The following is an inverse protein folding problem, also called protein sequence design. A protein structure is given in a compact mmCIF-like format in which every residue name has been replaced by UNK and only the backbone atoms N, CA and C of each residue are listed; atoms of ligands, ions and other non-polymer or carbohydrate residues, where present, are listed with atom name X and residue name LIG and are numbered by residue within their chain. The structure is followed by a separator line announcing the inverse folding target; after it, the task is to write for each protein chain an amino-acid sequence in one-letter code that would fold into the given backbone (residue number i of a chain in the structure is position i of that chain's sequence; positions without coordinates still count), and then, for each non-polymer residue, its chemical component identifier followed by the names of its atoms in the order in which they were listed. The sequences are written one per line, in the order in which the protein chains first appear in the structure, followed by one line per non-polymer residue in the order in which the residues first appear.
data_IF_113062032614
#
_entry.id   IF_113062032614
#
_cell.length_a   1.000
_cell.length_b   1.000
_cell.length_c   1.000
_cell.angle_alpha   90.00
_cell.angle_beta   90.00
_cell.angle_gamma   90.00
#
_symmetry.space_group_name_H-M   'P 1'
#
loop_
_entity.id
_entity.type
_entity.pdbx_description
1 polymer ?
#
# COMPACT_ATOMS: atom_id res chain seq x y z
N UNK A 1 -3.21 2.48 21.64
CA UNK A 1 -4.83 1.80 22.73
C UNK A 1 -5.65 2.25 21.62
N UNK A 2 -5.63 3.41 21.28
CA UNK A 2 -7.11 4.14 21.38
C UNK A 2 -7.66 3.47 19.25
N UNK A 3 -6.58 3.57 18.72
CA UNK A 3 -6.57 3.11 17.22
C UNK A 3 -7.17 1.96 17.10
N UNK A 4 -6.88 0.76 17.85
CA UNK A 4 -6.90 -1.07 17.77
C UNK A 4 -8.57 -0.88 18.40
N UNK A 5 -8.62 0.00 19.38
CA UNK A 5 -10.35 0.55 19.99
C UNK A 5 -11.05 0.63 18.72
N UNK A 6 -10.89 1.52 18.32
CA UNK A 6 -11.82 2.42 17.50
C UNK A 6 -11.83 1.12 15.85
N UNK A 7 -10.85 0.71 15.39
CA UNK A 7 -10.95 -0.53 14.26
C UNK A 7 -11.66 -1.38 14.49
N UNK A 8 -11.96 -1.77 15.75
CA UNK A 8 -12.45 -3.32 16.48
C UNK A 8 -14.15 -2.74 16.41
N UNK A 9 -14.36 -1.25 16.68
CA UNK A 9 -16.14 -0.72 16.83
C UNK A 9 -16.34 -0.93 15.27
N UNK A 10 -15.55 0.12 14.42
CA UNK A 10 -16.12 -0.67 12.74
C UNK A 10 -15.80 -1.76 12.31
N UNK A 11 -15.17 -2.69 12.35
CA UNK A 11 -15.56 -3.81 12.04
C UNK A 11 -16.65 -4.65 13.05
N UNK A 12 -17.15 -3.76 13.51
CA UNK A 12 -18.57 -4.62 14.16
C UNK A 12 -18.21 -5.63 15.71
N UNK A 13 -16.74 -5.35 15.72
CA UNK A 13 -16.82 -6.20 17.03
C UNK A 13 -17.62 -6.23 18.65
N UNK A 14 -17.87 -7.52 18.71
CA UNK A 14 -19.19 -6.83 20.05
C UNK A 14 -18.41 -7.21 20.78
N UNK A 15 -17.92 -6.33 22.68
CA UNK A 15 -17.07 -6.10 23.59
C UNK A 15 -17.30 -7.62 23.93
N UNK A 16 -18.42 -7.85 24.33
CA UNK A 16 -18.71 -9.24 24.87
C UNK A 16 -17.72 -10.32 24.67
N UNK A 17 -17.39 -10.42 23.65
CA UNK A 17 -16.13 -10.96 22.32
C UNK A 17 -14.63 -11.06 23.23
N UNK A 18 -14.35 -9.92 24.23
CA UNK A 18 -13.24 -10.08 24.55
C UNK A 18 -12.70 -11.18 24.92
N UNK A 19 -13.02 -12.04 25.58
CA UNK A 19 -12.18 -13.34 26.20
C UNK A 19 -11.61 -14.13 25.41
N UNK A 20 -12.65 -14.23 24.76
CA UNK A 20 -12.47 -15.39 23.35
C UNK A 20 -11.24 -14.61 22.09
N UNK A 21 -11.22 -13.09 21.80
CA UNK A 21 -10.10 -12.38 21.51
C UNK A 21 -9.21 -12.43 22.13
N UNK A 22 -8.85 -12.32 23.53
CA UNK A 22 -8.05 -12.19 24.63
C UNK A 22 -6.91 -13.73 24.24
N UNK A 23 -7.93 -14.83 24.19
CA UNK A 23 -7.17 -16.21 24.09
C UNK A 23 -7.02 -16.73 22.45
N UNK A 24 -8.01 -15.95 21.76
CA UNK A 24 -7.39 -15.55 20.14
C UNK A 24 -5.96 -14.78 19.93
N UNK A 25 -5.91 -13.77 20.80
CA UNK A 25 -4.25 -13.22 20.67
C UNK A 25 -3.34 -13.85 21.74
N UNK A 26 -3.72 -15.41 21.93
CA UNK A 26 -2.59 -16.24 22.86
C UNK A 26 -2.25 -15.43 24.29
N UNK A 27 -3.16 -14.85 25.02
CA UNK A 27 -2.90 -14.02 26.11
C UNK A 27 -2.99 -15.00 27.50
N UNK A 28 -1.72 -15.06 28.64
CA UNK A 28 -2.20 -16.11 29.76
C UNK A 28 -3.48 -15.75 30.56
N UNK A 29 -3.93 -17.12 30.21
CA UNK A 29 -5.21 -17.19 30.98
C UNK A 29 -5.38 -16.43 32.07
N UNK A 30 -4.32 -17.01 33.17
CA UNK A 30 -4.47 -15.64 34.20
C UNK A 30 -4.84 -14.58 34.08
N UNK A 31 -3.96 -13.81 33.56
CA UNK A 31 -4.05 -12.23 33.18
C UNK A 31 -6.35 -12.04 32.45
N UNK A 32 -6.35 -12.95 31.73
CA UNK A 32 -7.54 -12.77 31.37
C UNK A 32 -8.82 -13.03 32.26
N UNK A 33 -8.44 -13.94 33.18
CA UNK A 33 -9.46 -14.79 34.33
C UNK A 33 -9.21 -13.32 35.24
N UNK A 34 -8.06 -12.65 35.89
CA UNK A 34 -7.93 -11.20 36.46
C UNK A 34 -8.70 -10.05 35.76
N UNK A 35 -9.05 -9.96 34.79
CA UNK A 35 -9.74 -8.66 34.05
C UNK A 35 -11.39 -9.26 34.18
N UNK A 36 -11.57 -10.46 33.98
CA UNK A 36 -13.26 -11.13 34.19
C UNK A 36 -13.43 -10.93 35.37
N UNK A 37 -12.76 -11.23 36.50
CA UNK A 37 -12.97 -11.12 37.77
C UNK A 37 -12.98 -9.52 38.33
N UNK A 38 -12.34 -8.79 37.99
CA UNK A 38 -12.25 -7.57 38.37
C UNK A 38 -13.57 -6.32 37.88
N UNK A 39 -14.04 -6.57 36.40
CA UNK A 39 -14.57 -5.90 35.89
C UNK A 39 -15.61 -6.61 35.31
N UNK A 40 -16.96 -6.08 35.15
CA UNK A 40 -18.45 -6.34 34.96
C UNK A 40 -18.57 -5.62 33.63
N UNK A 41 -18.20 -4.76 33.07
CA UNK A 41 -18.20 -3.98 31.78
C UNK A 41 -17.73 -4.67 30.56
N UNK A 42 -18.52 -5.05 29.71
CA UNK A 42 -18.16 -5.55 28.49
C UNK A 42 -17.02 -4.46 27.86
N UNK A 43 -17.28 -3.32 27.96
CA UNK A 43 -16.40 -2.17 27.18
C UNK A 43 -14.82 -1.96 27.94
N UNK A 44 -15.19 -2.06 29.12
CA UNK A 44 -13.90 -1.87 29.99
C UNK A 44 -12.99 -3.11 30.18
N UNK A 45 -13.89 -4.29 29.95
CA UNK A 45 -13.08 -5.69 30.21
C UNK A 45 -12.06 -6.00 28.42
N UNK A 46 -12.77 -5.20 27.55
CA UNK A 46 -12.07 -4.59 26.16
C UNK A 46 -11.00 -4.04 26.31
N UNK A 47 -10.86 -3.27 26.81
CA UNK A 47 -10.04 -1.90 27.14
C UNK A 47 -8.92 -2.91 27.62
N UNK A 48 -8.87 -3.42 28.75
CA UNK A 48 -8.38 -4.27 29.93
C UNK A 48 -7.53 -5.57 29.14
N UNK A 49 -8.22 -5.86 27.89
CA UNK A 49 -7.87 -7.28 27.10
C UNK A 49 -6.70 -6.64 26.17
N UNK A 50 -7.52 -5.28 25.78
CA UNK A 50 -5.91 -4.69 24.83
C UNK A 50 -5.18 -4.18 25.25
N UNK A 51 -5.39 -3.86 26.73
CA UNK A 51 -4.05 -2.85 27.28
C UNK A 51 -3.04 -4.21 27.91
N UNK A 52 -3.15 -5.22 27.96
CA UNK A 52 -2.35 -6.28 28.07
C UNK A 52 -2.30 -6.94 26.97
N UNK A 53 -2.72 -7.46 25.94
CA UNK A 53 -2.22 -7.45 24.90
C UNK A 53 -1.08 -6.77 24.55
N UNK A 54 -1.27 -5.21 24.52
CA UNK A 54 -0.16 -4.14 24.20
C UNK A 54 1.23 -3.88 25.26
N UNK A 55 0.83 -4.28 25.99
CA UNK A 55 2.01 -4.40 27.16
C UNK A 55 2.42 -5.70 26.97
N UNK A 56 1.93 -6.90 26.76
CA UNK A 56 2.39 -8.18 26.63
C UNK A 56 3.78 -8.73 24.96
N UNK A 57 4.64 -9.09 26.20
CA UNK A 57 6.14 -9.48 25.14
C UNK A 57 5.55 -10.06 23.72
N UNK A 58 4.39 -10.67 23.30
CA UNK A 58 4.02 -11.55 22.20
C UNK A 58 4.31 -10.12 21.28
N UNK A 59 4.46 -11.04 19.87
CA UNK A 59 4.49 -10.80 18.72
C UNK A 59 3.19 -9.18 17.81
N UNK A 60 3.17 -7.90 18.53
CA UNK A 60 2.00 -7.05 18.69
C UNK A 60 1.89 -6.66 16.99
N UNK A 61 1.63 -7.64 16.36
CA UNK A 61 0.89 -6.83 14.99
C UNK A 61 -0.49 -6.80 14.84
N UNK A 62 -0.70 -6.17 13.41
CA UNK A 62 -2.28 -6.16 12.76
C UNK A 62 -1.96 -7.30 12.33
N UNK A 63 -1.29 -7.99 11.99
CA UNK A 63 -1.70 -9.55 11.35
C UNK A 63 -1.95 -10.76 12.96
N UNK A 64 -1.54 -10.01 14.01
CA UNK A 64 -1.94 -11.19 14.61
C UNK A 64 -2.89 -10.99 15.22
N UNK A 65 -3.57 -9.82 15.30
CA UNK A 65 -4.84 -9.53 15.61
C UNK A 65 -5.96 -10.01 14.47
N UNK A 66 -5.37 -9.38 13.26
CA UNK A 66 -6.34 -10.38 11.96
C UNK A 66 -6.39 -12.04 12.33
N UNK A 67 -5.39 -12.41 12.34
CA UNK A 67 -5.75 -14.27 12.84
C UNK A 67 -6.22 -14.46 13.80
N UNK A 68 -6.52 -13.30 14.99
CA UNK A 68 -7.16 -13.91 15.95
C UNK A 68 -8.87 -13.81 15.79
N UNK A 69 -8.88 -12.91 14.84
CA UNK A 69 -10.69 -12.60 14.38
C UNK A 69 -11.18 -13.50 13.43
N UNK A 70 -10.16 -13.98 12.79
CA UNK A 70 -10.66 -14.87 11.92
C UNK A 70 -11.16 -16.26 12.48
N UNK A 71 -10.00 -16.51 13.41
CA UNK A 71 -10.28 -17.55 14.00
C UNK A 71 -11.34 -17.81 14.97
N UNK A 72 -12.04 -16.42 15.65
CA UNK A 72 -13.24 -15.87 15.76
C UNK A 72 -14.25 -16.60 14.56
N UNK A 73 -14.26 -16.76 13.83
CA UNK A 73 -14.72 -16.47 12.05
C UNK A 73 -15.69 -14.71 12.20
N UNK A 74 -14.85 -14.06 12.16
CA UNK A 74 -15.29 -12.73 12.11
C UNK A 74 -14.22 -12.19 10.74
N UNK A 75 -14.21 -13.09 9.89
CA UNK A 75 -13.46 -12.54 8.53
C UNK A 75 -13.12 -11.28 8.09
N UNK A 76 -14.70 -10.25 7.95
CA UNK A 76 -14.71 -9.48 7.24
C UNK A 76 -13.55 -8.41 8.11
N UNK A 77 -13.34 -8.71 9.21
CA UNK A 77 -13.15 -7.69 10.26
C UNK A 77 -11.20 -7.88 10.16
N UNK A 78 -11.05 -9.42 9.83
CA UNK A 78 -9.87 -9.69 10.18
C UNK A 78 -9.60 -9.66 8.36
N UNK A 79 -10.06 -9.27 7.17
CA UNK A 79 -9.41 -8.63 5.75
C UNK A 79 -9.33 -7.57 6.06
N UNK A 80 -10.27 -6.71 6.53
CA UNK A 80 -10.32 -4.85 6.61
C UNK A 80 -8.71 -4.25 7.30
N UNK A 81 -8.32 -5.33 8.79
CA UNK A 81 -7.62 -5.47 9.35
C UNK A 81 -6.15 -5.11 8.99
N UNK A 82 -6.58 -6.46 8.01
CA UNK A 82 -4.84 -6.42 6.81
C UNK A 82 -4.69 -5.57 5.73
N UNK A 83 -5.89 -5.47 4.91
CA UNK A 83 -5.70 -4.60 3.65
C UNK A 83 -5.35 -3.17 4.26
N UNK A 84 -5.97 -2.63 5.32
CA UNK A 84 -5.75 -1.23 5.72
C UNK A 84 -4.48 -1.32 7.01
N UNK A 85 -4.29 -1.98 8.01
CA UNK A 85 -3.49 -1.48 8.84
C UNK A 85 -2.20 -2.17 8.85
N UNK A 86 -2.20 -3.62 7.88
CA UNK A 86 -1.42 -4.46 7.69
C UNK A 86 -0.48 -4.11 6.60
N UNK A 87 -1.26 -2.76 5.92
CA UNK A 87 -0.39 -2.69 5.17
C UNK A 87 1.01 -1.45 4.88
N UNK A 88 2.10 -2.23 4.05
CA UNK A 88 3.39 -1.47 4.30
C UNK A 88 3.17 0.15 4.54
N UNK A 89 2.40 0.64 3.75
CA UNK A 89 1.85 2.28 3.80
C UNK A 89 1.59 2.81 5.29
N UNK A 90 0.85 1.73 5.66
CA UNK A 90 0.10 2.00 6.83
C UNK A 90 1.20 1.89 7.75
N UNK A 91 1.71 1.07 7.78
CA UNK A 91 2.71 0.70 8.85
C UNK A 91 3.67 1.86 9.28
N UNK A 92 4.06 2.28 8.26
CA UNK A 92 4.88 3.41 8.02
C UNK A 92 4.54 4.24 8.65
N UNK A 93 3.24 4.66 8.46
CA UNK A 93 2.41 5.91 9.03
C UNK A 93 2.55 5.74 10.44
N UNK A 94 2.41 4.88 10.74
CA UNK A 94 1.87 4.19 12.32
C UNK A 94 3.12 4.37 13.20
N UNK A 95 4.10 4.20 12.52
CA UNK A 95 5.87 4.03 13.00
C UNK A 95 6.08 5.50 13.59
N UNK A 96 5.45 6.58 12.65
CA UNK A 96 5.10 8.13 13.13
C UNK A 96 4.05 8.67 13.79
N UNK A 97 3.23 7.57 14.52
CA UNK A 97 1.79 8.17 14.73
C UNK A 97 1.76 9.41 15.97
N UNK A 98 3.23 9.24 17.02
CA UNK A 98 2.76 9.77 18.15
C UNK A 98 3.58 11.10 17.49
N UNK A 99 4.92 11.25 16.63
CA UNK A 99 5.05 12.70 15.96
C UNK A 99 3.95 13.60 14.92
N UNK A 100 3.59 12.17 14.66
CA UNK A 100 2.28 13.36 13.79
C UNK A 100 0.38 13.99 14.64
N UNK A 101 0.66 12.85 15.35
CA UNK A 101 -0.41 13.12 16.77
C UNK A 101 -0.06 14.72 17.49
N UNK A 102 1.22 14.95 17.53
CA UNK A 102 1.62 16.57 18.17
C UNK A 102 1.82 17.53 17.17
N UNK A 103 1.28 17.09 15.58
CA UNK A 103 1.48 18.08 14.47
C UNK A 103 -0.24 19.03 14.50
N UNK A 104 0.47 20.20 14.47
CA UNK A 104 -0.87 21.69 14.14
C UNK A 104 -0.45 21.96 13.22
N UNK A 105 -1.48 21.94 12.24
CA UNK A 105 -1.84 22.12 11.06
C UNK A 105 -2.22 23.51 10.21
N UNK A 106 -2.00 24.41 9.49
CA UNK A 106 -2.43 25.55 9.07
C UNK A 106 -3.44 25.38 8.51
N UNK A 107 -4.34 26.06 8.13
CA UNK A 107 -5.88 26.10 7.48
C UNK A 107 -5.12 25.80 5.90
N UNK A 108 -4.18 26.42 5.20
CA UNK A 108 -3.68 25.85 4.24
C UNK A 108 -3.34 24.25 3.88
N UNK A 109 -2.02 24.09 4.82
CA UNK A 109 -2.09 22.62 5.05
C UNK A 109 -3.68 21.62 5.28
N UNK A 110 -4.35 21.85 6.01
CA UNK A 110 -5.70 21.31 6.29
C UNK A 110 -6.79 20.86 5.02
N UNK A 111 -6.34 22.50 4.06
CA UNK A 111 -6.97 22.24 2.72
C UNK A 111 -6.51 21.12 2.04
N UNK A 112 -5.17 21.13 1.43
CA UNK A 112 -4.66 20.55 0.83
C UNK A 112 -4.92 18.85 1.41
N UNK A 113 -4.42 18.82 2.39
CA UNK A 113 -5.26 17.17 2.85
C UNK A 113 -6.12 17.02 2.11
N UNK A 114 -7.41 17.20 2.03
CA UNK A 114 -8.54 17.80 1.68
C UNK A 114 -8.57 17.43 0.25
N UNK A 115 -7.35 18.41 -0.16
CA UNK A 115 -7.60 18.13 -1.95
C UNK A 115 -6.99 17.11 -2.66
N UNK A 116 -5.79 16.91 -1.69
CA UNK A 116 -4.79 15.58 -1.59
C UNK A 116 -5.73 13.84 -1.87
N UNK A 117 -7.36 14.42 -1.15
CA UNK A 117 -7.86 13.13 -0.72
C UNK A 117 -7.27 12.16 0.44
N UNK A 118 -6.79 12.77 1.11
CA UNK A 118 -6.14 12.16 2.52
C UNK A 118 -7.15 12.46 3.60
N UNK A 119 -7.95 13.44 4.03
CA UNK A 119 -8.86 13.40 4.48
C UNK A 119 -10.41 13.63 3.57
N UNK A 120 -11.52 13.09 4.49
CA UNK A 120 -12.75 13.89 3.92
C UNK A 120 -13.11 14.93 4.80
N UNK A 121 -14.62 16.13 4.15
CA UNK A 121 -14.70 17.10 4.38
C UNK A 121 -14.88 17.16 6.23
N UNK A 122 -15.56 16.28 6.43
CA UNK A 122 -16.12 15.57 8.21
C UNK A 122 -14.78 15.89 8.79
N UNK A 123 -13.61 15.14 8.56
CA UNK A 123 -12.58 15.57 9.25
C UNK A 123 -12.16 16.67 9.20
N UNK A 124 -11.80 17.38 7.98
CA UNK A 124 -11.49 18.47 7.74
C UNK A 124 -11.77 19.53 8.99
N UNK A 125 -13.52 19.11 9.18
CA UNK A 125 -14.04 20.61 9.83
C UNK A 125 -13.77 19.68 11.46
N UNK A 126 -13.63 18.60 11.29
CA UNK A 126 -13.03 18.43 12.81
C UNK A 126 -11.87 19.30 13.47
N UNK A 127 -10.24 19.05 12.49
CA UNK A 127 -9.25 18.99 12.40
C UNK A 127 -9.38 20.79 12.72
N UNK A 128 -10.27 21.79 11.67
CA UNK A 128 -10.11 22.98 12.22
C UNK A 128 -11.12 23.55 13.68
N UNK A 129 -11.43 22.83 13.79
CA UNK A 129 -12.91 22.87 15.56
C UNK A 129 -11.61 22.58 16.66
N UNK A 130 -10.55 22.08 16.32
CA UNK A 130 -9.72 21.21 16.95
C UNK A 130 -8.39 22.09 17.13
N UNK A 131 -8.34 23.11 16.48
CA UNK A 131 -6.73 24.21 16.20
C UNK A 131 -5.87 23.45 15.35
N UNK A 132 -6.62 22.81 14.59
CA UNK A 132 -5.24 21.93 13.20
C UNK A 132 -4.76 20.97 14.07
N UNK A 133 -5.58 20.16 14.93
CA UNK A 133 -4.81 19.06 15.53
C UNK A 133 -4.67 17.85 14.63
N UNK A 134 -4.03 16.90 14.38
CA UNK A 134 -3.83 15.79 13.10
C UNK A 134 -4.18 14.36 14.05
N UNK A 135 -4.20 14.30 15.10
CA UNK A 135 -4.41 13.38 16.33
C UNK A 135 -5.45 12.28 16.04
N UNK A 136 -6.50 13.04 15.42
CA UNK A 136 -8.13 12.75 15.31
C UNK A 136 -8.19 12.30 13.74
N UNK A 137 -6.68 12.30 12.85
CA UNK A 137 -7.09 12.06 11.70
C UNK A 137 -6.03 11.07 11.09
N UNK A 138 -5.32 10.56 11.51
CA UNK A 138 -4.72 9.25 11.91
C UNK A 138 -5.73 7.96 11.24
N UNK A 139 -6.56 7.48 11.51
CA UNK A 139 -7.03 5.92 11.30
C UNK A 139 -7.51 6.62 9.86
N UNK A 140 -7.93 8.13 9.46
CA UNK A 140 -8.20 8.21 8.03
C UNK A 140 -7.00 8.19 6.83
N UNK A 141 -6.36 8.90 7.46
CA UNK A 141 -4.89 9.08 6.84
C UNK A 141 -4.32 7.28 6.37
N UNK A 142 -4.29 6.68 7.42
CA UNK A 142 -4.40 5.07 7.47
C UNK A 142 -5.33 3.83 6.41
N UNK A 143 -5.86 4.73 6.17
CA UNK A 143 -7.42 4.18 4.99
C UNK A 143 -6.59 4.54 3.95
N UNK A 144 -6.75 6.09 4.03
CA UNK A 144 -6.37 6.68 2.59
C UNK A 144 -5.02 5.96 2.24
N UNK A 145 -3.92 5.95 2.96
CA UNK A 145 -2.86 5.93 2.05
C UNK A 145 -2.66 3.92 2.08
N UNK A 146 -3.04 3.20 2.62
CA UNK A 146 -3.69 1.88 2.33
C UNK A 146 -4.32 1.79 0.77
N UNK A 147 -5.27 2.60 0.26
CA UNK A 147 -5.82 2.25 -0.75
C UNK A 147 -5.10 2.99 -1.76
N UNK A 148 -4.42 4.08 -1.84
CA UNK A 148 -3.44 4.69 -2.80
C UNK A 148 -1.96 5.02 -1.76
N UNK A 149 -0.55 4.25 -1.79
CA UNK A 149 0.48 4.77 -1.12
C UNK A 149 1.52 6.42 -1.67
N UNK A 150 0.69 6.06 -2.80
CA UNK A 150 1.31 7.64 -3.43
C UNK A 150 1.29 8.71 -2.54
N UNK A 151 -0.05 8.80 -1.77
CA UNK A 151 -0.79 9.59 -0.64
C UNK A 151 0.35 9.75 0.79
N UNK A 152 1.26 8.66 0.60
CA UNK A 152 2.18 8.91 2.18
C UNK A 152 2.83 9.78 1.92
N UNK A 153 3.59 9.76 0.19
CA UNK A 153 4.38 10.93 -0.20
C UNK A 153 3.71 12.17 -0.09
N UNK A 154 2.23 11.86 -0.55
CA UNK A 154 1.76 13.70 -0.34
C UNK A 154 1.50 14.25 1.04
N UNK A 155 1.47 13.04 1.93
CA UNK A 155 1.30 13.94 2.89
C UNK A 155 2.57 14.15 3.69
N UNK A 156 3.73 13.64 3.50
CA UNK A 156 4.86 14.42 3.33
C UNK A 156 5.33 15.17 3.40
N UNK A 157 4.79 15.67 1.77
CA UNK A 157 4.94 17.00 1.37
C UNK A 157 4.39 17.77 1.73
N UNK A 158 3.30 17.47 1.96
CA UNK A 158 2.52 18.54 2.82
C UNK A 158 3.02 19.06 4.20
N UNK A 159 3.71 18.06 5.19
CA UNK A 159 4.15 18.61 6.30
C UNK A 159 5.57 19.47 5.99
N UNK A 160 5.89 19.37 4.52
CA UNK A 160 7.40 19.51 4.52
C UNK A 160 6.77 21.72 4.53
N UNK A 161 6.04 22.02 4.24
CA UNK A 161 5.20 23.17 4.65
C UNK A 161 5.61 24.08 5.60
N UNK A 162 5.65 23.44 6.62
CA UNK A 162 5.61 23.47 7.81
C UNK A 162 7.11 23.57 7.95
N UNK A 163 7.64 24.56 9.15
CA UNK A 163 8.86 24.32 9.41
C UNK A 163 9.19 23.44 10.49
N UNK A 164 8.86 23.57 11.08
CA UNK A 164 8.52 22.82 12.53
C UNK A 164 8.54 21.29 12.38
N UNK A 165 8.06 20.63 11.34
CA UNK A 165 7.41 19.44 10.67
C UNK A 165 8.82 18.87 9.43
N UNK A 166 9.27 19.53 9.08
CA UNK A 166 10.16 19.15 8.26
C UNK A 166 11.43 17.88 8.38
N UNK A 167 11.88 17.99 9.69
CA UNK A 167 12.41 16.39 10.09
C UNK A 167 11.58 15.20 9.57
N UNK A 168 10.27 15.47 10.48
CA UNK A 168 9.06 14.35 10.49
C UNK A 168 8.70 13.84 8.85
N UNK A 169 8.84 14.66 8.18
CA UNK A 169 8.39 15.04 6.61
C UNK A 169 9.42 14.15 6.11
N UNK A 170 10.75 14.76 5.95
CA UNK A 170 12.01 13.93 5.30
C UNK A 170 11.83 12.52 5.86
N UNK A 171 11.77 12.10 6.74
CA UNK A 171 11.71 10.66 7.70
C UNK A 171 10.83 9.69 6.85
N UNK A 172 9.31 10.47 6.52
CA UNK A 172 8.31 9.95 5.79
C UNK A 172 8.54 9.56 4.63
N UNK A 173 9.12 10.43 3.77
CA UNK A 173 9.37 10.39 2.65
C UNK A 173 10.31 10.11 2.23
N UNK A 174 11.31 9.23 3.19
CA UNK A 174 12.60 8.89 2.79
C UNK A 174 12.14 7.05 2.97
N UNK A 175 11.41 6.92 4.45
CA UNK A 175 10.53 5.06 4.02
C UNK A 175 9.70 5.02 3.08
N UNK A 176 8.76 6.07 2.88
CA UNK A 176 7.84 5.62 2.04
C UNK A 176 8.68 5.47 0.15
N UNK A 177 9.78 6.24 -0.23
CA UNK A 177 10.33 5.72 -1.62
C UNK A 177 11.38 4.68 -1.14
N UNK A 178 11.96 4.42 -0.02
CA UNK A 178 12.81 2.65 0.59
C UNK A 178 11.26 1.82 0.15
N UNK A 179 10.02 2.29 0.25
CA UNK A 179 8.86 1.14 -0.03
C UNK A 179 8.23 1.15 -0.82
N UNK A 180 8.44 2.18 -1.67
CA UNK A 180 7.53 2.38 -2.63
C UNK A 180 8.91 2.93 -3.78
N UNK A 181 9.98 2.11 -4.28
CA UNK A 181 11.14 2.73 -5.43
C UNK A 181 10.64 2.87 -6.20
N UNK A 182 10.25 4.44 -6.57
CA UNK A 182 10.07 5.00 -7.80
C UNK A 182 10.27 4.49 -9.16
N UNK A 183 9.88 4.35 -9.78
CA UNK A 183 10.60 3.51 -11.25
C UNK A 183 11.46 4.94 -12.13
N UNK A 184 11.50 5.89 -11.31
CA UNK A 184 12.38 7.30 -11.99
C UNK A 184 13.67 7.55 -11.59
N UNK A 185 14.55 7.12 -10.75
CA UNK A 185 15.62 6.99 -9.86
C UNK A 185 16.41 5.91 -10.17
N UNK A 186 16.61 5.44 -11.82
CA UNK A 186 17.47 5.43 -12.55
C UNK A 186 18.55 6.08 -12.94
N UNK A 187 19.00 6.92 -12.21
CA UNK A 187 19.95 7.85 -12.52
C UNK A 187 21.38 7.00 -13.38
N UNK A 188 21.14 6.99 -14.63
CA UNK A 188 21.99 6.51 -15.26
C UNK A 188 23.25 7.19 -15.38
N UNK A 189 24.38 7.39 -14.82
CA UNK A 189 24.89 8.23 -14.81
C UNK A 189 26.27 7.74 -13.97
N UNK A 190 26.63 6.64 -14.00
CA UNK A 190 28.10 6.68 -14.26
C UNK A 190 28.63 5.08 -15.48
N UNK A 191 29.49 5.43 -16.11
CA UNK A 191 30.11 4.75 -17.23
C UNK A 191 30.24 3.07 -16.63
N UNK A 192 29.58 2.10 -16.65
CA UNK A 192 29.87 0.92 -16.33
C UNK A 192 31.07 0.00 -16.95
N UNK A 193 32.15 0.04 -16.09
CA UNK A 193 33.48 -0.75 -16.80
C UNK A 193 33.01 -2.10 -17.17
N UNK A 194 32.53 -2.45 -18.39
CA UNK A 194 32.73 -3.65 -19.34
C UNK A 194 32.72 -5.29 -18.24
N UNK A 195 31.39 -5.48 -17.98
CA UNK A 195 30.93 -7.22 -17.89
C UNK A 195 29.29 -7.45 -17.87
N UNK A 196 28.50 -8.13 -18.49
CA UNK A 196 27.25 -7.98 -18.53
C UNK A 196 27.19 -9.12 -17.07
N UNK A 197 26.92 -9.35 -16.04
CA UNK A 197 26.52 -10.04 -15.01
C UNK A 197 24.80 -10.04 -14.61
N UNK A 198 23.89 -10.27 -15.22
CA UNK A 198 22.39 -10.20 -15.04
C UNK A 198 22.65 -10.22 -13.47
N UNK A 199 22.03 -9.34 -12.76
CA UNK A 199 21.79 -8.92 -11.28
C UNK A 199 20.33 -9.73 -11.16
N UNK A 200 20.21 -11.23 -10.68
CA UNK A 200 19.13 -12.05 -10.17
C UNK A 200 18.65 -11.49 -8.88
N UNK A 201 17.43 -11.00 -9.43
CA UNK A 201 16.39 -10.52 -8.01
C UNK A 201 15.80 -11.89 -7.40
N UNK A 202 15.83 -11.70 -6.00
CA UNK A 202 14.87 -13.14 -5.44
C UNK A 202 13.81 -12.22 -4.90
N UNK A 203 12.89 -12.79 -5.43
CA UNK A 203 11.21 -12.78 -4.88
C UNK A 203 10.83 -13.82 -4.10
N UNK A 204 10.12 -13.81 -3.06
CA UNK A 204 9.11 -14.65 -2.68
C UNK A 204 8.36 -15.19 -3.31
N UNK A 205 8.01 -16.57 -2.89
CA UNK A 205 7.03 -17.14 -4.11
C UNK A 205 5.34 -17.10 -3.47
N UNK A 206 5.60 -16.03 -2.45
CA UNK A 206 3.89 -15.77 -1.65
C UNK A 206 3.58 -14.56 -3.07
N UNK A 207 4.50 -13.96 -3.62
CA UNK A 207 4.18 -12.69 -4.44
C UNK A 207 3.84 -13.74 -5.75
N UNK A 208 3.77 -14.71 -6.43
CA UNK A 208 3.62 -15.34 -7.31
C UNK A 208 2.44 -15.01 -8.12
N UNK A 209 1.55 -14.82 -6.82
CA UNK A 209 -0.43 -14.74 -7.25
C UNK A 209 -0.15 -13.29 -8.01
N UNK A 210 0.65 -11.86 -7.51
CA UNK A 210 0.64 -10.99 -7.72
C UNK A 210 1.11 -10.94 -9.08
N UNK A 211 2.29 -11.40 -9.25
CA UNK A 211 3.16 -11.79 -10.60
C UNK A 211 2.16 -11.67 -12.11
N UNK A 212 1.32 -13.21 -11.29
CA UNK A 212 0.18 -13.92 -12.06
C UNK A 212 -0.72 -12.53 -12.52
N UNK A 213 -1.26 -12.11 -11.87
CA UNK A 213 -2.33 -11.00 -12.21
C UNK A 213 -2.05 -10.01 -12.59
N UNK A 214 -0.50 -9.49 -12.53
CA UNK A 214 -0.06 -8.03 -13.65
C UNK A 214 0.48 -9.03 -14.80
N UNK A 215 0.41 -10.06 -14.82
CA UNK A 215 0.85 -10.45 -16.18
C UNK A 215 -0.43 -11.07 -17.10
N UNK A 216 -1.84 -11.41 -16.71
CA UNK A 216 -3.08 -11.43 -17.08
C UNK A 216 -3.22 -9.79 -17.27
N UNK A 217 -3.12 -9.04 -16.68
CA UNK A 217 -3.93 -7.38 -17.14
C UNK A 217 -2.82 -7.25 -17.87
N UNK A 218 -1.58 -7.19 -18.09
CA UNK A 218 -0.53 -7.18 -18.94
C UNK A 218 -1.10 -7.62 -20.32
N UNK A 219 -1.55 -8.79 -20.66
CA UNK A 219 -2.39 -9.37 -21.33
C UNK A 219 -3.47 -8.98 -21.98
N UNK A 220 -4.08 -8.48 -21.34
CA UNK A 220 -5.53 -8.19 -21.45
C UNK A 220 -5.57 -6.66 -22.03
N UNK A 221 -4.32 -6.11 -21.65
CA UNK A 221 -4.14 -4.39 -22.10
C UNK A 221 -3.90 -4.47 -23.55
N UNK A 222 -2.54 -5.52 -23.66
CA UNK A 222 -2.12 -5.53 -24.84
C UNK A 222 -2.94 -6.20 -25.98
N UNK A 223 -3.77 -6.95 -25.62
CA UNK A 223 -4.48 -7.61 -26.30
C UNK A 223 -5.78 -6.38 -27.01
N UNK A 224 -5.96 -5.68 -26.39
CA UNK A 224 -7.17 -4.25 -26.37
C UNK A 224 -6.44 -3.32 -27.48
N UNK A 225 -4.70 -3.35 -27.40
CA UNK A 225 -4.52 -2.41 -27.94
C UNK A 225 -4.13 -2.66 -29.40
N UNK A 226 -3.51 -4.18 -29.57
CA UNK A 226 -3.51 -4.26 -31.02
C UNK A 226 -5.04 -4.47 -31.51
N UNK A 227 -5.95 -4.91 -31.27
CA UNK A 227 -7.47 -4.99 -31.64
C UNK A 227 -7.83 -3.20 -32.45
N UNK A 228 -6.85 -2.60 -31.35
CA UNK A 228 -7.46 -0.75 -31.36
C UNK A 228 -6.36 -0.83 -32.48
N UNK A 229 -5.37 -1.01 -32.34
CA UNK A 229 -4.55 -0.35 -33.55
C UNK A 229 -4.85 -1.38 -35.51
N UNK A 230 -5.09 -2.67 -34.86
CA UNK A 230 -5.51 -3.18 -36.25
C UNK A 230 -7.11 -2.84 -37.10
N UNK A 231 -8.31 -2.73 -36.02
CA UNK A 231 -8.92 -1.70 -36.54
C UNK A 231 -8.81 -0.01 -36.77
N UNK A 232 -8.25 0.29 -36.42
CA UNK A 232 -7.72 2.40 -36.54
C UNK A 232 -6.89 3.04 -37.30
N UNK A 233 -5.89 1.72 -37.72
CA UNK A 233 -4.65 1.96 -38.64
C UNK A 233 -5.14 1.41 -39.56
N UNK A 234 -5.26 2.44 -40.90
CA UNK A 234 -4.83 1.86 -42.38
C UNK A 234 -4.27 1.34 -43.19
N UNK A 235 -2.76 1.89 -42.68
CA UNK A 235 -1.79 1.21 -43.42
C UNK A 235 -0.54 0.54 -42.20
N UNK A 236 -0.21 -0.40 -42.94
CA UNK A 236 0.56 -1.39 -42.33
C UNK A 236 2.01 -0.68 -42.62
N UNK A 237 2.48 0.04 -43.80
CA UNK A 237 3.63 0.73 -44.25
C UNK A 237 4.23 2.19 -42.77
N UNK A 238 2.75 2.61 -42.46
CA UNK A 238 2.79 4.06 -41.68
C UNK A 238 3.48 3.33 -40.15
N UNK A 239 2.75 2.12 -39.78
CA UNK A 239 3.24 1.30 -38.25
C UNK A 239 4.53 0.91 -38.44
N UNK A 240 5.05 0.48 -39.65
CA UNK A 240 6.44 -0.29 -39.83
C UNK A 240 7.65 1.39 -39.63
N UNK A 241 7.25 2.20 -40.17
CA UNK A 241 7.82 3.56 -40.18
C UNK A 241 8.28 3.84 -39.16
N UNK A 242 7.15 4.04 -38.38
CA UNK A 242 7.14 4.77 -36.63
C UNK A 242 7.96 3.74 -36.10
N UNK A 243 7.63 2.53 -36.42
CA UNK A 243 8.58 1.61 -35.86
C UNK A 243 10.14 1.28 -35.68
N UNK A 244 10.34 1.57 -36.85
CA UNK A 244 11.43 1.36 -37.45
C UNK A 244 12.73 2.90 -37.33
N UNK A 245 11.72 3.45 -36.78
CA UNK A 245 12.45 4.81 -36.05
C UNK A 245 12.52 5.08 -34.69
N UNK A 246 11.58 4.10 -34.02
CA UNK A 246 11.80 4.27 -32.45
C UNK A 246 12.65 3.08 -32.25
N UNK A 247 12.70 2.07 -33.13
CA UNK A 247 13.00 0.82 -32.77
C UNK A 247 14.08 0.59 -34.08
N UNK A 248 15.50 1.27 -34.17
CA UNK A 248 15.85 0.69 -35.67
C UNK A 248 16.25 -1.05 -35.58
N UNK A 249 16.86 -1.74 -34.53
CA UNK A 249 16.87 -3.08 -34.61
C UNK A 249 15.56 -4.07 -35.14
N UNK A 250 14.64 -3.39 -35.28
CA UNK A 250 13.68 -4.33 -35.63
C UNK A 250 13.67 -4.06 -37.42
N UNK A 251 13.96 -3.12 -38.10
CA UNK A 251 13.52 -2.83 -39.39
C UNK A 251 13.81 -4.03 -40.51
N UNK A 252 14.64 -4.89 -40.03
CA UNK A 252 14.80 -6.07 -41.47
C UNK A 252 13.88 -7.04 -40.96
N UNK A 253 13.40 -7.23 -39.98
CA UNK A 253 12.15 -7.98 -39.16
C UNK A 253 11.00 -7.82 -39.93
N UNK A 254 10.81 -6.01 -39.75
CA UNK A 254 9.51 -5.47 -40.15
C UNK A 254 9.49 -5.04 -41.85
N UNK A 255 10.53 -5.75 -42.20
CA UNK A 255 10.40 -5.37 -43.85
C UNK A 255 9.92 -6.74 -44.57
N UNK A 256 10.14 -7.76 -43.77
CA UNK A 256 9.20 -9.27 -44.44
C UNK A 256 8.07 -9.20 -43.60
N UNK A 257 7.27 -9.09 -43.26
CA UNK A 257 5.83 -8.95 -42.64
C UNK A 257 5.12 -7.72 -43.45
N UNK A 258 3.58 -8.36 -43.89
CA UNK A 258 2.67 -7.51 -44.64
C UNK A 258 1.28 -7.30 -44.44
N UNK A 259 1.22 -7.17 -42.58
CA UNK A 259 -0.15 -6.98 -42.21
C UNK A 259 0.28 -6.40 -40.73
N UNK A 260 -0.75 -5.68 -40.35
CA UNK A 260 -0.74 -4.72 -38.74
C UNK A 260 -0.48 -5.86 -37.82
N UNK A 261 -1.25 -6.65 -37.88
CA UNK A 261 -1.17 -8.19 -36.98
C UNK A 261 0.26 -8.60 -36.85
N UNK A 262 1.10 -8.84 -38.30
CA UNK A 262 2.33 -9.68 -38.06
C UNK A 262 3.35 -8.42 -37.43
N UNK A 263 3.10 -7.20 -37.91
CA UNK A 263 3.87 -6.06 -37.09
C UNK A 263 4.30 -5.90 -36.12
N UNK A 264 2.73 -6.33 -34.97
CA UNK A 264 2.41 -6.43 -33.84
C UNK A 264 3.03 -7.67 -32.87
N UNK A 265 2.69 -8.58 -34.04
CA UNK A 265 3.72 -9.96 -33.44
C UNK A 265 5.32 -9.97 -33.29
N UNK A 266 6.00 -8.99 -34.33
CA UNK A 266 7.30 -8.72 -33.87
C UNK A 266 7.44 -8.11 -32.47
N UNK A 267 6.84 -7.05 -32.57
CA UNK A 267 6.37 -5.87 -31.05
C UNK A 267 6.44 -6.88 -29.99
N UNK A 268 5.55 -7.44 -29.92
CA UNK A 268 5.11 -9.04 -29.01
C UNK A 268 6.44 -9.43 -28.12
N UNK A 269 7.51 -9.86 -29.33
CA UNK A 269 8.42 -10.38 -29.22
C UNK A 269 9.61 -9.68 -28.06
N UNK A 270 9.82 -8.59 -28.38
CA UNK A 270 10.62 -7.53 -27.52
C UNK A 270 9.75 -6.97 -26.42
N UNK A 271 8.67 -6.67 -26.43
CA UNK A 271 7.65 -6.14 -24.98
C UNK A 271 7.54 -7.24 -24.23
N UNK A 272 7.84 -8.05 -23.51
CA UNK A 272 7.86 -9.02 -22.90
C UNK A 272 8.08 -8.64 -21.49
N UNK A 273 7.33 -9.17 -20.89
CA UNK A 273 6.97 -8.83 -18.85
C UNK A 273 7.64 -10.63 -18.54
N UNK A 274 8.02 -11.07 -19.64
CA UNK A 274 7.51 -13.21 -18.83
C UNK A 274 9.02 -13.02 -18.43
N UNK A 275 10.20 -12.41 -18.29
CA UNK A 275 11.70 -12.58 -18.45
C UNK A 275 12.07 -12.47 -16.60
N UNK A 276 10.89 -13.05 -15.66
CA UNK A 276 10.71 -13.34 -14.19
C UNK A 276 10.58 -14.85 -14.37
N UNK A 277 11.53 -15.30 -14.75
CA UNK A 277 11.61 -16.98 -14.40
C UNK A 277 12.48 -17.03 -13.03
N UNK A 278 10.79 -17.93 -12.20
CA UNK A 278 11.92 -18.83 -10.84
C UNK A 278 12.27 -19.46 -11.30
N UNK A 279 13.71 -19.51 -10.16
CA UNK A 279 14.77 -20.56 -11.06
C UNK A 279 14.50 -21.64 -9.94
N UNK A 280 14.32 -22.70 -10.66
CA UNK A 280 14.25 -24.25 -10.44
C UNK A 280 15.18 -24.81 -9.41
#
# INVERSE_FOLDING_TARGET
MKLVSDVLKESHFIDADWFELGMGLNLPYPGLANIRARFTDPSQCLLECLSLWLTSANNRTWESLASALERMNKKPAATLIRNTYDDPASQILQHYSDRISQVFLTDSCIQLLYTEGLITEDTQRKIERCGGSLSDALRELMIAVSDDHSKLRSLGNILMELEETKPLAQDIIQDCDEMIPEANSIEIDEPMPNAPSVEEVFVSEVYNCRFDEVRVKFGDLRYNIIQLVVENVPSTDDVKKYLAFCFPEVKEELSSVGSVEEVMNIVESRCNIINIVPIK
#
